data_IF_112724529473
#
_entry.id   IF_112724529473
#
_cell.length_a   1.000
_cell.length_b   1.000
_cell.length_c   1.000
_cell.angle_alpha   90.00
_cell.angle_beta   90.00
_cell.angle_gamma   90.00
#
_symmetry.space_group_name_H-M   'P 1'
#
loop_
_entity.id
_entity.type
_entity.pdbx_description
1 polymer ?
#
# COMPACT_ATOMS: atom_id res chain seq x y z
N UNK A 1 -12.38 24.21 -0.92
CA UNK A 1 -12.35 23.10 -1.48
C UNK A 1 -10.93 22.95 -1.14
N UNK A 2 -11.10 21.78 -1.68
CA UNK A 2 -9.95 20.77 -0.93
C UNK A 2 -8.52 21.13 -2.48
N UNK A 3 -7.54 21.93 -2.13
CA UNK A 3 -6.70 22.09 -3.30
C UNK A 3 -5.34 21.01 -2.66
N UNK A 4 -5.08 20.46 -3.20
CA UNK A 4 -4.02 19.52 -2.81
C UNK A 4 -2.78 19.65 -3.73
N UNK A 5 -1.91 20.03 -3.22
CA UNK A 5 -0.28 20.56 -4.11
C UNK A 5 0.50 19.15 -5.31
N UNK A 6 -0.26 18.19 -5.12
CA UNK A 6 -0.14 16.89 -5.86
C UNK A 6 -0.93 15.40 -5.60
N UNK A 7 -1.18 14.67 -6.18
CA UNK A 7 -2.53 13.39 -6.08
C UNK A 7 -2.07 12.70 -4.81
N UNK A 8 -0.49 12.53 -4.85
CA UNK A 8 -0.06 11.98 -3.89
C UNK A 8 -0.97 11.97 -2.29
N UNK A 9 -0.82 13.32 -1.93
CA UNK A 9 -1.59 14.25 -1.06
C UNK A 9 -3.19 13.61 -0.88
N UNK A 10 -4.09 13.36 -1.94
CA UNK A 10 -5.55 13.00 -2.03
C UNK A 10 -5.82 11.48 -1.43
N UNK A 11 -4.70 10.72 -1.32
CA UNK A 11 -4.76 9.29 -0.66
C UNK A 11 -5.39 9.19 0.94
N UNK A 12 -5.90 8.70 1.03
CA UNK A 12 -7.29 8.40 1.79
C UNK A 12 -8.47 9.02 2.24
N UNK A 13 -9.22 9.10 3.02
CA UNK A 13 -10.79 9.67 2.96
C UNK A 13 -11.36 8.67 2.24
N UNK A 14 -11.46 7.22 2.04
CA UNK A 14 -12.31 6.29 1.62
C UNK A 14 -13.43 6.21 2.08
N UNK A 15 -14.78 5.82 1.72
CA UNK A 15 -16.15 6.15 2.09
C UNK A 15 -16.41 4.58 2.42
N UNK A 16 -16.97 4.57 3.65
CA UNK A 16 -17.63 3.41 3.99
C UNK A 16 -18.86 2.97 3.44
N UNK A 17 -19.36 2.27 2.69
CA UNK A 17 -20.89 1.87 2.00
C UNK A 17 -21.38 0.99 2.87
N UNK A 18 -22.69 0.68 3.30
CA UNK A 18 -23.54 -0.31 3.81
C UNK A 18 -23.59 -1.60 2.19
N UNK A 19 -23.75 -2.57 3.03
CA UNK A 19 -23.77 -3.92 2.21
C UNK A 19 -25.75 -4.01 2.59
N UNK A 20 -26.90 -3.58 1.78
CA UNK A 20 -27.87 -3.83 2.14
C UNK A 20 -28.66 -5.19 1.87
N UNK A 21 -28.50 -5.53 0.08
CA UNK A 21 -29.06 -6.66 -0.27
C UNK A 21 -28.48 -8.28 0.16
N UNK A 22 -26.73 -8.05 0.35
CA UNK A 22 -26.32 -9.04 0.44
C UNK A 22 -26.24 -9.68 1.86
N UNK A 23 -26.43 -8.54 2.76
CA UNK A 23 -26.55 -9.32 4.26
C UNK A 23 -27.85 -10.11 4.75
N UNK A 24 -27.96 -11.34 4.80
CA UNK A 24 -29.01 -11.96 5.23
C UNK A 24 -29.30 -11.92 6.62
N UNK A 25 -28.88 -11.15 7.37
CA UNK A 25 -29.18 -10.71 8.88
C UNK A 25 -29.46 -9.44 9.23
N UNK A 26 -29.54 -9.50 10.76
CA UNK A 26 -29.75 -7.34 11.42
C UNK A 26 -28.38 -7.34 11.36
N UNK A 27 -27.38 -7.71 11.10
CA UNK A 27 -25.89 -7.31 11.44
C UNK A 27 -25.84 -6.09 10.28
N UNK A 28 -25.21 -4.80 10.36
CA UNK A 28 -24.54 -3.85 9.84
C UNK A 28 -23.51 -3.64 9.36
N UNK A 29 -23.46 -4.43 7.80
CA UNK A 29 -22.13 -4.95 7.20
C UNK A 29 -21.74 -3.47 6.31
N UNK A 30 -20.57 -2.89 6.63
CA UNK A 30 -20.13 -1.58 6.10
C UNK A 30 -18.80 -2.24 5.21
N UNK A 31 -18.59 -1.94 4.00
CA UNK A 31 -17.38 -1.78 3.05
C UNK A 31 -16.50 -0.41 2.73
N UNK A 32 -15.23 -0.54 3.47
CA UNK A 32 -14.21 0.09 3.13
C UNK A 32 -13.94 0.45 1.90
N UNK A 33 -14.44 1.56 0.81
CA UNK A 33 -14.20 1.24 -0.37
C UNK A 33 -12.59 1.96 -0.56
N UNK A 34 -11.78 0.78 -0.84
CA UNK A 34 -9.97 1.45 -0.57
C UNK A 34 -9.85 1.53 -2.12
N UNK A 35 -10.75 1.37 -3.46
CA UNK A 35 -10.47 1.73 -4.90
C UNK A 35 -11.21 2.88 -5.22
N UNK A 36 -11.79 3.53 -3.97
CA UNK A 36 -11.16 5.18 -4.32
C UNK A 36 -10.12 6.39 -4.09
N UNK A 37 -8.84 5.24 -3.72
CA UNK A 37 -7.63 5.93 -3.84
C UNK A 37 -7.20 6.31 -5.25
N UNK A 38 -6.13 7.61 -5.09
CA UNK A 38 -5.89 8.30 -6.93
C UNK A 38 -5.34 6.85 -7.60
N UNK A 39 -4.54 6.20 -6.77
CA UNK A 39 -4.37 4.86 -7.97
C UNK A 39 -5.55 3.34 -7.44
N UNK A 40 -6.27 3.43 -7.51
CA UNK A 40 -7.29 2.20 -7.35
C UNK A 40 -7.07 0.94 -6.19
N UNK A 41 -6.49 1.84 -5.12
CA UNK A 41 -6.32 0.25 -4.82
C UNK A 41 -5.70 0.76 -2.68
N UNK A 42 -6.04 0.17 -2.10
CA UNK A 42 -5.49 0.45 -0.58
C UNK A 42 -4.30 0.63 -0.48
N UNK A 43 -3.42 0.12 -1.63
CA UNK A 43 -1.48 0.48 -2.19
C UNK A 43 -1.56 1.66 -1.92
N UNK A 44 -2.02 2.49 -2.58
CA UNK A 44 -1.95 3.83 -2.09
C UNK A 44 -1.28 4.63 -1.23
N UNK A 45 -2.11 3.93 -0.10
CA UNK A 45 -1.29 4.16 1.57
C UNK A 45 -0.47 3.84 2.13
N UNK A 46 -0.07 2.25 1.51
CA UNK A 46 1.59 2.09 1.93
C UNK A 46 2.54 2.40 1.28
N UNK A 47 2.07 2.58 -0.25
CA UNK A 47 3.03 3.26 -1.13
C UNK A 47 3.71 4.33 -0.81
N UNK A 48 2.64 5.42 -0.24
CA UNK A 48 2.81 6.92 -0.12
C UNK A 48 4.06 6.94 1.47
N UNK A 49 3.19 5.94 2.59
CA UNK A 49 3.66 5.90 3.51
C UNK A 49 5.26 5.31 3.74
N UNK A 50 5.68 4.47 3.09
CA UNK A 50 6.87 3.77 2.99
C UNK A 50 8.13 4.70 2.50
N UNK A 51 7.34 5.62 1.56
CA UNK A 51 8.30 6.89 0.78
C UNK A 51 8.68 7.98 1.78
N UNK A 52 7.31 8.50 2.53
CA UNK A 52 7.73 9.40 3.00
C UNK A 52 7.94 9.50 4.39
N UNK A 53 7.81 7.96 4.94
CA UNK A 53 8.86 7.76 5.98
C UNK A 53 10.22 7.46 5.58
N UNK A 54 10.74 7.29 4.86
CA UNK A 54 11.83 6.92 4.30
C UNK A 54 12.73 8.26 4.27
N UNK A 55 11.72 9.29 3.64
CA UNK A 55 12.24 11.30 3.32
C UNK A 55 12.49 11.11 4.57
N UNK A 56 11.54 11.18 5.48
CA UNK A 56 12.03 12.06 7.31
C UNK A 56 12.61 10.69 7.85
N UNK A 57 13.27 10.01 7.30
CA UNK A 57 14.52 8.89 8.11
C UNK A 57 15.58 9.28 7.49
N UNK A 58 15.66 10.21 6.27
CA UNK A 58 17.00 10.49 5.68
C UNK A 58 17.15 9.13 5.12
N UNK A 59 16.31 7.96 4.88
CA UNK A 59 16.98 6.62 4.33
C UNK A 59 16.47 6.70 2.81
N UNK A 60 15.82 7.64 2.07
CA UNK A 60 15.17 8.26 0.84
C UNK A 60 15.93 9.61 0.77
N UNK A 61 16.58 9.83 -0.27
CA UNK A 61 17.32 10.93 -0.34
C UNK A 61 17.17 11.96 -1.86
N UNK A 62 16.73 12.77 -2.00
CA UNK A 62 16.59 13.29 -3.72
C UNK A 62 18.10 12.65 -4.19
N UNK A 63 17.57 12.15 -5.53
CA UNK A 63 18.44 11.93 -6.40
C UNK A 63 18.55 10.02 -6.21
N UNK A 64 18.07 9.65 -5.26
CA UNK A 64 17.91 7.98 -5.56
C UNK A 64 16.87 7.29 -5.91
N UNK A 65 16.94 6.48 -6.19
CA UNK A 65 15.56 5.35 -7.37
C UNK A 65 15.03 4.11 -5.88
N UNK A 66 14.02 4.59 -6.06
CA UNK A 66 12.99 3.31 -5.41
C UNK A 66 13.33 2.10 -6.23
N UNK A 67 13.90 0.99 -5.78
CA UNK A 67 13.50 -0.09 -6.12
C UNK A 67 12.34 -1.82 -5.33
N UNK A 68 11.77 -2.37 -6.26
CA UNK A 68 10.54 -2.89 -5.13
C UNK A 68 10.71 -3.81 -6.12
N UNK A 69 10.64 -5.58 -5.05
CA UNK A 69 10.22 -6.62 -6.36
C UNK A 69 8.66 -6.92 -6.03
N UNK A 70 7.60 -6.25 -6.86
CA UNK A 70 6.05 -6.36 -7.20
C UNK A 70 5.77 -5.87 -8.50
N UNK A 71 4.54 -6.95 -8.88
CA UNK A 71 4.09 -6.75 -10.02
C UNK A 71 2.75 -6.40 -9.51
N UNK A 72 2.23 -5.95 -8.54
CA UNK A 72 0.99 -5.51 -8.03
C UNK A 72 0.38 -4.30 -7.66
N UNK A 73 -0.61 -3.93 -7.30
CA UNK A 73 -1.09 -2.74 -6.57
C UNK A 73 -0.19 -1.68 -6.09
N UNK A 74 0.75 -2.48 -5.32
CA UNK A 74 2.00 -1.62 -4.53
C UNK A 74 3.15 -1.40 -5.37
N UNK A 75 3.31 -1.77 -6.68
CA UNK A 75 4.28 -1.08 -7.85
C UNK A 75 3.67 -0.15 -8.41
N UNK A 76 2.36 -0.37 -8.60
CA UNK A 76 1.27 0.89 -9.01
C UNK A 76 1.74 2.51 -8.24
N UNK A 77 1.37 2.04 -6.78
CA UNK A 77 1.33 3.45 -5.98
C UNK A 77 2.88 3.58 -6.12
N UNK A 78 3.79 3.16 -5.60
CA UNK A 78 5.40 3.64 -5.90
C UNK A 78 5.82 4.21 -7.32
N UNK A 79 5.24 3.80 -7.96
CA UNK A 79 5.08 4.53 -9.39
C UNK A 79 4.39 5.91 -9.51
N UNK A 80 3.06 5.65 -8.68
CA UNK A 80 2.46 6.76 -8.49
C UNK A 80 3.09 7.79 -7.78
N UNK A 81 3.06 7.12 -6.27
CA UNK A 81 3.82 8.62 -5.82
C UNK A 81 5.45 8.74 -6.44
N UNK A 82 6.21 8.18 -6.40
CA UNK A 82 7.07 8.40 -7.10
C UNK A 82 7.30 9.10 -7.86
N UNK A 83 6.73 9.66 -8.96
CA UNK A 83 6.35 10.48 -10.41
C UNK A 83 6.57 12.01 -9.71
N UNK A 84 4.71 11.00 -8.51
CA UNK A 84 4.66 12.99 -7.78
C UNK A 84 5.78 13.51 -6.83
N UNK A 85 6.21 12.73 -6.82
CA UNK A 85 7.74 13.24 -5.56
C UNK A 85 9.03 13.33 -6.35
N UNK A 86 9.29 13.27 -7.86
CA UNK A 86 10.34 13.65 -8.14
C UNK A 86 11.19 12.32 -8.44
N UNK A 87 11.36 10.96 -7.64
CA UNK A 87 11.89 9.65 -7.64
C UNK A 87 11.45 8.67 -8.84
N UNK A 88 13.07 8.45 -9.82
CA UNK A 88 12.68 7.28 -10.54
C UNK A 88 12.01 6.10 -9.76
N UNK A 89 11.40 4.67 -10.02
CA UNK A 89 11.39 4.18 -10.11
C UNK A 89 11.44 2.55 -10.68
N UNK A 90 12.25 1.81 -10.17
CA UNK A 90 12.09 0.39 -10.99
C UNK A 90 11.53 -0.29 -10.04
N UNK A 91 11.08 -1.45 -10.70
CA UNK A 91 9.96 -2.52 -10.27
C UNK A 91 10.77 -3.67 -11.16
N UNK A 92 10.97 -4.82 -10.41
CA UNK A 92 11.39 -6.12 -10.88
C UNK A 92 10.08 -7.34 -10.75
N UNK A 93 9.88 -7.87 -11.53
CA UNK A 93 9.01 -8.64 -11.70
C UNK A 93 8.93 -9.90 -13.20
N UNK A 94 8.50 -10.68 -12.78
CA UNK A 94 8.40 -12.18 -13.27
C UNK A 94 8.04 -11.27 -14.70
N UNK A 95 8.42 -12.11 -15.91
CA UNK A 95 8.43 -11.57 -17.61
C UNK A 95 6.69 -12.08 -17.92
N UNK A 96 6.27 -13.37 -17.24
CA UNK A 96 5.07 -13.90 -16.94
C UNK A 96 3.15 -13.04 -16.71
N UNK A 97 4.23 -11.63 -16.15
CA UNK A 97 3.01 -10.65 -15.65
C UNK A 97 2.50 -9.89 -16.49
N UNK A 98 1.13 -9.39 -16.78
CA UNK A 98 0.22 -9.08 -17.95
C UNK A 98 0.96 -7.93 -18.64
N UNK A 99 0.75 -7.49 -19.68
CA UNK A 99 0.97 -6.40 -20.87
C UNK A 99 0.29 -5.62 -19.93
N UNK A 100 -1.29 -5.39 -19.39
CA UNK A 100 -1.75 -4.37 -18.89
C UNK A 100 -1.10 -3.62 -17.74
N UNK A 101 -0.76 -4.72 -16.68
CA UNK A 101 -0.12 -3.92 -15.64
C UNK A 101 1.20 -3.02 -15.67
N UNK A 102 1.85 -3.82 -17.24
CA UNK A 102 3.06 -2.98 -17.58
C UNK A 102 3.14 -1.88 -17.70
N UNK A 103 2.10 -1.40 -19.09
CA UNK A 103 1.47 -0.56 -19.50
C UNK A 103 1.25 0.77 -18.28
N UNK A 104 0.41 0.20 -17.38
CA UNK A 104 0.18 1.38 -16.32
C UNK A 104 1.28 1.48 -16.18
N UNK A 105 2.16 0.94 -15.11
CA UNK A 105 3.55 1.30 -14.54
C UNK A 105 4.25 1.74 -15.41
N UNK A 106 5.06 1.81 -16.76
CA UNK A 106 5.52 2.40 -17.61
C UNK A 106 4.48 3.94 -17.62
N UNK A 107 3.64 4.03 -18.01
CA UNK A 107 2.74 5.31 -18.18
C UNK A 107 2.81 6.06 -16.52
N UNK A 108 3.22 5.62 -15.75
CA UNK A 108 3.64 6.50 -14.05
C UNK A 108 5.50 6.76 -14.23
N UNK A 109 6.20 6.70 -15.50
CA UNK A 109 7.32 6.65 -15.54
C UNK A 109 8.05 5.30 -15.03
N UNK A 110 7.74 4.27 -14.05
CA UNK A 110 8.51 3.31 -13.90
C UNK A 110 9.21 2.76 -14.60
N UNK A 111 10.88 2.31 -14.58
CA UNK A 111 11.72 1.30 -15.30
C UNK A 111 11.00 0.11 -15.18
N UNK A 112 11.14 -1.13 -15.50
CA UNK A 112 10.72 -2.33 -15.51
C UNK A 112 11.42 -3.74 -15.71
N UNK A 113 12.22 -4.24 -14.82
CA UNK A 113 13.42 -5.43 -15.08
C UNK A 113 12.84 -6.23 -14.86
N UNK A 114 12.36 -7.35 -16.03
CA UNK A 114 11.72 -8.64 -15.92
C UNK A 114 12.32 -9.88 -15.79
N UNK A 115 12.44 -10.49 -15.08
CA UNK A 115 12.82 -11.59 -14.74
C UNK A 115 12.28 -12.68 -15.31
N UNK A 116 13.25 -14.19 -15.42
CA UNK A 116 12.40 -15.12 -16.04
C UNK A 116 11.56 -16.18 -15.17
N UNK A 117 10.37 -16.12 -16.02
CA UNK A 117 8.76 -16.65 -15.57
C UNK A 117 8.71 -17.93 -14.60
N UNK A 118 9.98 -18.31 -14.58
CA UNK A 118 10.02 -20.15 -14.10
C UNK A 118 10.63 -19.61 -12.61
N UNK A 119 11.32 -18.77 -12.63
CA UNK A 119 11.80 -18.20 -11.28
C UNK A 119 10.91 -17.53 -10.42
N UNK A 120 9.58 -17.31 -10.92
CA UNK A 120 8.71 -16.49 -10.69
C UNK A 120 9.20 -15.13 -9.43
N UNK A 121 8.29 -15.23 -8.19
CA UNK A 121 8.55 -13.75 -7.36
C UNK A 121 9.97 -13.76 -6.61
N UNK A 122 10.42 -15.23 -6.74
CA UNK A 122 11.82 -15.78 -5.75
C UNK A 122 12.50 -14.91 -6.97
N UNK A 123 12.78 -14.70 -7.89
CA UNK A 123 13.50 -14.62 -9.15
C UNK A 123 13.87 -12.91 -8.99
N UNK A 124 12.50 -12.22 -9.19
CA UNK A 124 12.10 -10.81 -8.75
C UNK A 124 13.17 -10.08 -7.81
N UNK A 125 12.35 -10.82 -6.53
CA UNK A 125 13.11 -10.16 -5.20
C UNK A 125 14.72 -10.70 -5.05
N UNK A 126 15.34 -11.79 -5.38
CA UNK A 126 16.43 -11.73 -5.58
C UNK A 126 17.20 -10.92 -6.64
N UNK A 127 16.56 -10.43 -7.91
CA UNK A 127 17.38 -9.54 -8.43
C UNK A 127 17.01 -7.94 -8.23
N UNK A 128 16.02 -7.28 -6.98
CA UNK A 128 15.73 -6.60 -6.45
C UNK A 128 16.83 -6.13 -5.21
N UNK A 129 17.39 -7.37 -4.61
CA UNK A 129 18.06 -7.21 -3.77
C UNK A 129 19.70 -6.94 -4.14
N UNK A 130 19.64 -8.12 -5.15
CA UNK A 130 21.23 -7.60 -5.94
C UNK A 130 21.32 -6.59 -6.23
N UNK A 131 20.47 -5.70 -7.13
CA UNK A 131 20.64 -4.43 -7.49
C UNK A 131 21.04 -3.68 -6.50
N UNK A 132 19.89 -3.39 -5.25
CA UNK A 132 19.85 -2.74 -3.89
C UNK A 132 21.34 -2.77 -3.20
N UNK A 133 21.74 -4.25 -3.16
CA UNK A 133 23.31 -4.05 -2.70
C UNK A 133 24.44 -4.02 -3.63
N UNK A 134 24.46 -3.68 -4.75
CA UNK A 134 25.61 -3.52 -5.16
C UNK A 134 25.62 -1.90 -5.61
N UNK A 135 24.16 -1.23 -5.05
CA UNK A 135 24.11 -0.03 -5.25
C UNK A 135 23.82 0.67 -4.24
N UNK A 136 24.01 0.67 -2.80
CA UNK A 136 23.48 1.25 -1.67
C UNK A 136 22.95 2.76 -1.48
N UNK A 137 23.72 3.46 -2.48
CA UNK A 137 23.58 4.89 -2.43
C UNK A 137 23.07 5.08 -3.49
N UNK A 138 22.21 4.56 -4.14
CA UNK A 138 21.70 4.19 -5.57
C UNK A 138 19.79 4.12 -5.14
N UNK A 139 20.17 3.16 -4.31
CA UNK A 139 18.86 2.74 -4.49
C UNK A 139 18.01 2.84 -2.92
N UNK A 140 16.89 2.77 -2.92
CA UNK A 140 16.10 2.25 -1.57
C UNK A 140 14.94 1.14 -1.43
N UNK A 141 15.17 0.35 -1.33
CA UNK A 141 13.92 -1.18 -1.45
C UNK A 141 13.31 -0.76 -0.46
N UNK A 142 11.80 -0.07 -0.22
CA UNK A 142 10.78 0.23 0.34
C UNK A 142 10.49 -1.23 1.17
N UNK A 143 10.55 -2.76 0.84
CA UNK A 143 10.46 -3.98 1.18
C UNK A 143 9.30 -4.14 1.88
N UNK A 144 7.55 -3.85 1.22
CA UNK A 144 6.37 -3.92 1.80
C UNK A 144 5.77 -4.90 2.52
N UNK A 145 6.59 -6.21 3.08
CA UNK A 145 5.99 -7.10 3.61
C UNK A 145 7.01 -7.08 5.17
N UNK A 146 8.00 -6.32 5.11
CA UNK A 146 9.13 -6.05 6.36
C UNK A 146 8.83 -4.77 6.96
N UNK A 147 8.14 -3.60 6.58
CA UNK A 147 8.11 -2.09 6.34
C UNK A 147 7.09 -1.78 8.02
N UNK A 148 7.73 -1.33 9.00
CA UNK A 148 6.73 -0.72 9.55
C UNK A 148 5.83 0.16 9.27
N UNK A 149 5.98 1.03 8.40
CA UNK A 149 5.63 2.65 7.37
C UNK A 149 4.51 1.52 7.13
N UNK A 150 4.53 0.55 6.42
CA UNK A 150 2.99 0.15 6.28
C UNK A 150 1.89 -0.09 7.22
N UNK A 151 2.05 -0.65 8.39
CA UNK A 151 0.69 -0.90 9.22
C UNK A 151 0.72 -0.23 9.72
N UNK A 152 1.62 1.47 9.85
CA UNK A 152 1.94 2.73 10.41
C UNK A 152 0.56 3.49 10.17
N UNK A 153 0.63 3.45 8.67
CA UNK A 153 -0.72 4.18 7.80
C UNK A 153 -1.99 3.73 8.05
N UNK A 154 -2.28 2.41 8.06
CA UNK A 154 -3.69 2.07 8.51
C UNK A 154 -3.47 2.48 10.21
N UNK A 155 -2.88 2.22 10.83
CA UNK A 155 -3.20 2.94 12.51
C UNK A 155 -3.58 4.37 12.06
N UNK A 156 -2.76 5.12 11.40
CA UNK A 156 -2.95 6.29 11.61
C UNK A 156 -3.92 7.17 10.39
N UNK A 157 -4.48 6.12 9.72
CA UNK A 157 -5.44 7.14 8.57
C UNK A 157 -6.70 6.02 8.79
N UNK A 158 -6.78 4.91 8.16
CA UNK A 158 -7.61 3.76 7.70
C UNK A 158 -8.43 3.54 9.36
N UNK A 159 -7.96 3.80 10.16
CA UNK A 159 -8.33 3.22 11.42
C UNK A 159 -9.35 4.38 12.10
N UNK A 160 -8.52 5.42 12.16
CA UNK A 160 -9.23 6.69 12.36
C UNK A 160 -10.56 7.29 11.79
N UNK A 161 -10.10 6.77 9.77
CA UNK A 161 -11.20 7.11 9.24
C UNK A 161 -12.99 5.97 9.69
N UNK A 162 -11.97 4.73 9.80
CA UNK A 162 -13.26 4.01 10.00
C UNK A 162 -14.28 4.14 11.49
N UNK A 163 -12.95 4.26 12.59
CA UNK A 163 -13.54 4.88 13.55
C UNK A 163 -14.71 6.10 13.53
N UNK A 164 -14.33 7.26 13.09
CA UNK A 164 -14.90 9.21 13.04
C UNK A 164 -16.35 8.27 12.33
N UNK A 165 -16.28 7.70 11.35
CA UNK A 165 -17.78 7.03 10.24
C UNK A 165 -18.54 5.82 11.46
N UNK A 166 -17.98 5.45 12.18
CA UNK A 166 -19.30 4.79 12.68
C UNK A 166 -19.09 5.01 14.73
N UNK A 167 -18.98 5.89 14.82
CA UNK A 167 -18.57 6.84 16.54
C UNK A 167 -18.43 5.49 17.06
N UNK A 168 -17.64 4.87 16.28
CA UNK A 168 -16.23 3.71 17.05
C UNK A 168 -17.40 2.40 17.50
N UNK A 169 -18.22 2.25 16.87
CA UNK A 169 -19.62 1.46 16.93
C UNK A 169 -18.64 0.16 16.03
N UNK A 170 -17.60 -0.47 16.07
CA UNK A 170 -17.31 -1.81 15.48
C UNK A 170 -17.38 -3.02 16.45
N UNK A 171 -17.83 -4.14 15.82
CA UNK A 171 -17.92 -5.23 17.00
C UNK A 171 -16.69 -6.08 15.94
N UNK A 172 -16.63 -6.13 14.77
CA UNK A 172 -15.99 -7.05 14.25
C UNK A 172 -15.50 -6.39 12.67
N UNK A 173 -14.00 -6.65 12.37
CA UNK A 173 -12.92 -6.08 11.43
C UNK A 173 -12.29 -7.12 10.94
N UNK A 174 -12.73 -7.43 9.30
CA UNK A 174 -12.50 -8.19 8.35
C UNK A 174 -11.75 -7.50 7.25
N UNK A 175 -10.58 -8.69 7.14
CA UNK A 175 -9.44 -8.17 6.35
C UNK A 175 -8.94 -8.97 5.27
N UNK A 176 -8.64 -8.83 3.79
CA UNK A 176 -7.82 -9.94 3.06
C UNK A 176 -6.61 -9.43 3.65
N UNK A 177 -5.64 -10.56 3.47
CA UNK A 177 -4.18 -10.27 3.77
C UNK A 177 -3.36 -10.78 3.10
N UNK A 178 -2.64 -9.60 2.61
CA UNK A 178 -1.27 -10.17 1.66
C UNK A 178 -0.21 -9.42 2.35
N UNK A 179 0.27 -8.09 3.02
CA UNK A 179 1.04 -7.77 3.50
C UNK A 179 0.97 -8.04 4.83
N UNK A 180 -0.39 -8.22 5.41
CA UNK A 180 -0.60 -8.24 6.68
C UNK A 180 -1.16 -6.46 7.21
N UNK A 181 -0.28 -5.46 6.58
CA UNK A 181 -0.20 -4.00 7.13
C UNK A 181 -1.72 -3.45 7.29
N UNK A 182 -2.78 -4.07 6.78
CA UNK A 182 -4.30 -3.56 6.91
C UNK A 182 -4.34 -4.02 8.56
N UNK A 183 -4.39 -5.32 8.33
CA UNK A 183 -5.07 -5.82 9.62
C UNK A 183 -4.34 -5.09 10.99
N UNK A 184 -3.02 -5.78 10.51
CA UNK A 184 -2.18 -5.05 11.91
C UNK A 184 -2.36 -3.66 12.22
N UNK A 185 -2.25 -3.03 11.68
CA UNK A 185 -2.59 -1.24 11.43
C UNK A 185 -3.71 -1.26 12.53
N UNK A 186 -5.21 -1.86 11.42
CA UNK A 186 -6.51 -1.38 12.44
C UNK A 186 -6.36 -2.31 13.57
N UNK A 187 -5.61 -3.56 13.79
CA UNK A 187 -5.91 -3.98 15.40
C UNK A 187 -5.47 -3.37 16.33
N UNK A 188 -3.77 -2.67 15.75
CA UNK A 188 -3.28 -1.43 17.06
C UNK A 188 -3.98 -0.33 16.71
N UNK A 189 -4.73 0.11 16.33
CA UNK A 189 -5.50 1.04 16.50
C UNK A 189 -6.59 1.00 17.27
N UNK A 190 -7.58 0.05 16.99
CA UNK A 190 -8.67 -0.18 18.19
C UNK A 190 -8.71 -1.04 19.14
N UNK A 191 -7.64 -1.67 19.16
CA UNK A 191 -7.51 -2.65 20.19
C UNK A 191 -6.23 -2.01 21.29
N UNK A 192 -5.42 -0.88 20.73
CA UNK A 192 -4.44 -0.61 21.71
C UNK A 192 -4.25 0.62 21.59
N UNK A 193 -4.82 1.60 20.85
CA UNK A 193 -5.13 3.50 20.79
C UNK A 193 -6.51 3.57 21.46
N UNK A 194 -7.47 2.63 20.83
CA UNK A 194 -8.58 3.48 21.41
C UNK A 194 -9.39 2.24 22.81
N UNK A 195 -8.79 1.32 23.22
CA UNK A 195 -8.97 -0.06 24.12
C UNK A 195 -10.21 -0.80 23.67
N UNK A 196 -10.59 -0.29 22.35
CA UNK A 196 -11.99 -1.35 22.35
C UNK A 196 -11.56 -2.71 22.00
N UNK A 197 -12.26 -3.51 22.61
CA UNK A 197 -12.43 -5.20 22.09
C UNK A 197 -12.79 -5.05 20.91
N UNK A 198 -12.55 -5.90 19.69
CA UNK A 198 -13.08 -6.05 18.77
C UNK A 198 -12.95 -7.36 18.08
N UNK A 199 -13.29 -8.06 17.33
CA UNK A 199 -13.25 -9.64 16.26
C UNK A 199 -12.02 -9.04 15.17
N UNK A 200 -11.05 -9.05 14.94
CA UNK A 200 -10.20 -9.43 13.80
C UNK A 200 -10.76 -10.56 12.94
N UNK A 201 -10.94 -10.68 11.93
CA UNK A 201 -10.68 -11.88 11.01
C UNK A 201 -10.22 -11.34 9.62
N UNK A 202 -8.70 -12.57 9.71
CA UNK A 202 -7.81 -12.59 8.71
C UNK A 202 -8.61 -13.14 7.68
N UNK A 203 -8.56 -12.88 6.15
CA UNK A 203 -9.18 -13.30 4.90
C UNK A 203 -7.75 -13.93 4.31
N UNK A 204 -8.08 -15.10 3.82
CA UNK A 204 -6.26 -15.81 2.82
C UNK A 204 -7.16 -16.09 1.54
#
# INVERSE_FOLDING_TARGET
>A
MNTFKDNSLSIGGTPLVRLNKLVASDATVLAKVEGRNPAYSVKCRIGANMIWDAEKRGALKPGMEIIEPTSGNTGIALAFVGAARGYKVTLTMPESMSIERRKVLKAFGAELILTEAAKGMPGAISKATELAAAEPDRYFMPQQFENPANPEIHQKTTGPEIWDATDGDVDVLVAGVGTGGTITGLSRYFKQDRKKPILTVAVE
#
